data_IF_251158484403
#
_entry.id   IF_251158484403
#
_cell.length_a   1.000
_cell.length_b   1.000
_cell.length_c   1.000
_cell.angle_alpha   90.00
_cell.angle_beta   90.00
_cell.angle_gamma   90.00
#
_symmetry.space_group_name_H-M   'P 1'
#
loop_
_entity.id
_entity.type
_entity.pdbx_description
1 polymer ?
#
# COMPACT_ATOMS: atom_id res chain seq x y z
N UNK A 1 -7.04 14.92 7.55
CA UNK A 1 -5.81 14.27 7.67
C UNK A 1 -4.93 15.33 8.11
N UNK A 2 -4.10 15.91 9.32
CA UNK A 2 -3.26 16.93 10.05
C UNK A 2 -1.60 15.68 9.75
N UNK A 3 -0.99 15.70 8.97
CA UNK A 3 0.11 14.96 9.40
C UNK A 3 1.45 15.51 7.82
N UNK A 4 2.31 15.46 8.22
CA UNK A 4 3.33 15.65 7.44
C UNK A 4 3.87 14.36 6.53
N UNK A 5 3.46 14.58 4.95
CA UNK A 5 3.71 13.51 4.01
C UNK A 5 4.75 13.97 3.59
N UNK A 6 5.69 13.16 3.47
CA UNK A 6 7.05 13.58 2.60
C UNK A 6 7.71 14.28 2.47
N UNK A 7 8.47 14.74 4.08
CA UNK A 7 8.89 15.59 4.53
C UNK A 7 10.35 15.23 4.31
N UNK A 8 11.31 15.52 3.83
CA UNK A 8 12.58 15.00 3.91
C UNK A 8 13.43 15.07 4.92
N UNK A 9 14.01 13.90 5.39
CA UNK A 9 14.35 13.80 6.89
C UNK A 9 16.49 13.96 6.48
N UNK A 10 17.01 14.17 6.80
CA UNK A 10 18.70 14.16 6.51
C UNK A 10 19.00 13.38 6.57
N UNK A 11 19.82 12.50 5.95
CA UNK A 11 19.71 10.50 5.64
C UNK A 11 18.85 10.26 5.39
N UNK A 12 17.37 9.98 5.39
CA UNK A 12 16.13 9.38 4.82
C UNK A 12 15.41 10.05 3.87
N UNK A 13 15.31 9.26 2.59
CA UNK A 13 14.58 9.63 2.04
C UNK A 13 13.07 10.42 2.06
N UNK A 14 12.64 10.13 3.05
CA UNK A 14 11.05 10.64 3.09
C UNK A 14 11.39 10.61 4.87
N UNK A 15 9.83 10.83 5.62
CA UNK A 15 9.29 10.87 7.10
C UNK A 15 8.25 10.33 7.18
N UNK A 16 8.03 9.26 6.06
CA UNK A 16 7.06 8.25 6.62
C UNK A 16 7.04 7.19 7.31
N UNK A 17 6.68 7.52 8.66
CA UNK A 17 6.92 6.51 9.73
C UNK A 17 5.55 5.18 9.84
N UNK A 18 5.54 4.60 10.44
CA UNK A 18 4.55 3.60 10.82
C UNK A 18 3.49 4.07 11.12
N UNK A 19 3.57 5.21 11.62
CA UNK A 19 2.35 6.24 12.25
C UNK A 19 1.51 6.60 11.36
N UNK A 20 2.10 7.12 10.16
CA UNK A 20 1.88 7.82 8.51
C UNK A 20 1.20 6.63 8.22
N UNK A 21 2.03 5.05 7.70
CA UNK A 21 1.34 4.13 7.00
C UNK A 21 -0.32 3.93 7.68
N UNK A 22 0.06 3.72 9.07
CA UNK A 22 -1.17 3.44 9.61
C UNK A 22 -2.55 4.14 9.30
N UNK A 23 -2.22 5.32 9.22
CA UNK A 23 -3.07 7.06 9.14
C UNK A 23 -3.58 6.72 7.63
N UNK A 24 -2.62 6.58 6.68
CA UNK A 24 -3.06 6.38 5.70
C UNK A 24 -3.93 5.49 4.98
N UNK A 25 -3.92 4.11 5.65
CA UNK A 25 -4.83 2.63 4.81
C UNK A 25 -6.28 2.79 5.70
N UNK A 26 -5.89 3.56 7.01
CA UNK A 26 -7.34 3.47 8.03
C UNK A 26 -8.83 4.44 7.19
N UNK A 27 -8.43 5.16 6.38
CA UNK A 27 -9.46 5.84 5.65
C UNK A 27 -9.29 5.90 4.41
N UNK A 28 -9.30 4.92 3.41
CA UNK A 28 -8.87 4.71 2.27
C UNK A 28 -9.83 5.56 1.40
N UNK A 29 -10.95 5.91 1.38
CA UNK A 29 -11.58 6.79 0.57
C UNK A 29 -11.08 8.47 0.55
N UNK A 30 -10.35 8.93 1.55
CA UNK A 30 -10.05 9.96 2.04
C UNK A 30 -8.45 10.07 1.54
N UNK A 31 -7.83 8.82 1.50
CA UNK A 31 -6.47 8.58 0.80
C UNK A 31 -6.45 8.45 -0.80
N UNK A 32 -7.52 8.07 -0.92
CA UNK A 32 -8.17 8.20 -2.46
C UNK A 32 -8.42 9.19 -3.23
N UNK A 33 -8.92 9.90 -2.49
CA UNK A 33 -9.40 11.36 -2.89
C UNK A 33 -8.08 12.17 -3.10
N UNK A 34 -7.30 12.06 -1.77
CA UNK A 34 -6.08 12.97 -1.72
C UNK A 34 -4.75 12.70 -2.89
N UNK A 35 -4.59 11.56 -3.20
CA UNK A 35 -3.48 10.82 -4.00
C UNK A 35 -3.80 10.69 -5.42
N UNK A 36 -5.63 10.39 -5.71
CA UNK A 36 -6.01 9.95 -7.30
C UNK A 36 -5.69 8.32 -7.03
N UNK A 37 -5.49 7.99 -6.12
CA UNK A 37 -5.29 6.21 -6.02
C UNK A 37 -6.21 5.99 -6.17
N UNK A 38 -6.92 5.14 -6.71
CA UNK A 38 -8.06 3.79 -6.68
C UNK A 38 -8.45 3.06 -5.12
N UNK A 39 -9.42 3.49 -4.84
CA UNK A 39 -9.94 3.30 -3.39
C UNK A 39 -9.46 1.49 -2.86
N UNK A 40 -10.08 0.64 -4.02
CA UNK A 40 -10.08 -0.79 -4.56
C UNK A 40 -9.16 -0.89 -3.55
N UNK A 41 -7.82 -0.47 -4.71
CA UNK A 41 -6.47 -1.03 -4.46
C UNK A 41 -5.82 -0.94 -3.17
N UNK A 42 -6.08 0.73 -2.92
CA UNK A 42 -5.49 0.99 -1.17
C UNK A 42 -5.92 0.47 -0.53
N UNK A 43 -7.04 -0.53 -0.46
CA UNK A 43 -7.92 -1.46 0.26
C UNK A 43 -7.33 -2.75 0.24
N UNK A 44 -7.12 -3.18 -0.88
CA UNK A 44 -6.60 -4.48 -1.03
C UNK A 44 -4.86 -4.53 -0.57
N UNK A 45 -4.43 -3.46 -0.88
CA UNK A 45 -2.82 -3.22 -0.03
C UNK A 45 -2.93 -2.88 1.16
N UNK A 46 -4.02 -2.48 1.84
CA UNK A 46 -4.25 -2.71 3.38
C UNK A 46 -4.20 -3.91 4.13
N UNK A 47 -5.23 -4.93 3.56
CA UNK A 47 -5.58 -6.04 3.42
C UNK A 47 -4.12 -6.94 3.44
N UNK A 48 -3.59 -6.90 2.50
CA UNK A 48 -2.04 -7.65 2.02
C UNK A 48 -1.17 -7.67 2.91
N UNK A 49 -0.66 -6.09 3.69
CA UNK A 49 0.13 -5.69 4.34
C UNK A 49 0.01 -6.44 6.13
N UNK A 50 -1.48 -6.08 5.82
CA UNK A 50 -1.37 -6.15 7.51
C UNK A 50 -1.56 -7.96 7.55
N UNK A 51 -1.82 -8.50 6.50
CA UNK A 51 -1.72 -9.87 6.68
C UNK A 51 -0.46 -10.61 6.77
N UNK A 52 0.70 -9.50 6.09
CA UNK A 52 1.43 -9.91 5.95
C UNK A 52 2.55 -9.84 7.60
N UNK A 53 2.16 -9.02 8.57
CA UNK A 53 2.41 -8.61 9.16
C UNK A 53 1.57 -9.31 10.51
N UNK A 54 0.54 -9.86 10.50
CA UNK A 54 -0.31 -10.48 11.16
C UNK A 54 0.56 -11.49 12.11
N UNK A 55 1.87 -12.20 11.67
CA UNK A 55 2.56 -13.15 12.62
C UNK A 55 1.71 -14.59 12.38
N UNK A 56 1.02 -14.99 11.70
CA UNK A 56 -0.20 -16.18 11.73
C UNK A 56 0.34 -17.58 10.21
N UNK A 57 0.76 -17.81 10.72
CA UNK A 57 0.37 -18.92 8.96
C UNK A 57 -0.40 -18.23 8.06
N UNK A 58 -0.03 -18.26 6.95
CA UNK A 58 -0.74 -17.72 5.91
C UNK A 58 -1.32 -18.61 5.10
N UNK A 59 -2.48 -18.49 4.63
CA UNK A 59 -3.14 -19.80 4.12
C UNK A 59 -3.19 -19.53 2.27
N UNK A 60 -3.12 -20.52 1.58
CA UNK A 60 -2.90 -21.11 0.42
C UNK A 60 -3.88 -19.89 -0.41
N UNK A 61 -5.06 -19.52 -0.10
CA UNK A 61 -6.11 -18.34 -0.17
C UNK A 61 -5.69 -17.27 -0.66
N UNK A 62 -4.39 -16.78 0.32
CA UNK A 62 -3.72 -15.69 0.19
C UNK A 62 -2.96 -15.03 -1.02
N UNK A 63 -2.45 -16.48 -1.23
CA UNK A 63 -2.33 -16.60 -3.41
C UNK A 63 -2.99 -15.82 -4.34
N UNK A 64 -4.04 -16.38 -4.06
CA UNK A 64 -5.17 -15.44 -5.14
C UNK A 64 -5.57 -14.33 -4.40
N UNK A 65 -5.49 -13.83 -3.35
CA UNK A 65 -5.68 -12.47 -3.50
C UNK A 65 -4.43 -11.96 -3.24
N UNK A 66 -2.83 -12.15 -3.40
CA UNK A 66 -2.28 -11.29 -4.30
C UNK A 66 -1.96 -11.20 -5.57
N UNK A 67 -2.44 -12.37 -6.55
CA UNK A 67 -2.84 -12.37 -7.68
C UNK A 67 -3.78 -11.19 -8.01
N UNK A 68 -4.76 -11.52 -7.89
CA UNK A 68 -6.05 -10.56 -8.73
C UNK A 68 -5.73 -9.21 -7.79
N UNK A 69 -4.82 -8.21 -6.73
CA UNK A 69 -4.43 -7.47 -6.35
C UNK A 69 -3.64 -7.35 -7.55
N UNK A 70 -2.25 -7.49 -7.80
CA UNK A 70 -1.45 -7.75 -8.54
C UNK A 70 -2.37 -6.84 -10.27
N UNK A 71 -3.13 -8.34 -10.48
CA UNK A 71 -3.71 -7.89 -11.86
C UNK A 71 -4.53 -6.43 -11.68
N UNK A 72 -4.98 -6.22 -10.64
CA UNK A 72 -5.77 -4.92 -10.56
C UNK A 72 -5.02 -4.07 -10.55
N UNK A 73 -3.85 -3.76 -10.27
CA UNK A 73 -2.65 -2.95 -10.23
C UNK A 73 -1.80 -2.47 -11.55
N UNK A 74 -1.99 -3.81 -12.20
CA UNK A 74 -1.38 -3.66 -13.78
C UNK A 74 -2.46 -2.50 -14.58
N UNK A 75 -3.93 -3.24 -14.18
CA UNK A 75 -5.08 -2.91 -14.85
C UNK A 75 -5.32 -1.36 -15.02
N UNK A 76 -4.88 -0.75 -13.78
CA UNK A 76 -5.40 0.60 -13.74
C UNK A 76 -3.89 1.39 -13.34
N UNK A 77 -3.33 1.32 -13.42
CA UNK A 77 -1.45 1.96 -13.38
C UNK A 77 -0.19 0.87 -14.36
N UNK A 78 -1.05 0.57 -15.49
CA UNK A 78 -0.01 0.17 -16.67
C UNK A 78 1.16 0.64 -17.13
N UNK A 79 1.26 2.01 -17.10
CA UNK A 79 2.42 3.14 -17.31
C UNK A 79 3.16 2.62 -15.69
N UNK A 80 3.34 2.69 -14.51
CA UNK A 80 3.85 2.33 -13.48
C UNK A 80 4.39 1.29 -13.28
N UNK A 81 5.68 0.82 -13.25
CA UNK A 81 5.85 -0.99 -13.26
C UNK A 81 5.78 -0.67 -11.68
N UNK A 82 5.62 -2.02 -11.41
CA UNK A 82 5.77 -2.72 -10.00
C UNK A 82 6.91 -2.85 -9.70
N UNK A 83 7.94 -2.20 -8.53
CA UNK A 83 9.19 -2.30 -8.82
C UNK A 83 9.50 -3.52 -7.85
N UNK A 84 10.45 -4.21 -8.12
CA UNK A 84 11.00 -5.89 -8.14
C UNK A 84 12.33 -5.48 -7.69
N UNK A 85 12.43 -5.74 -6.35
CA UNK A 85 13.98 -5.76 -5.56
C UNK A 85 14.27 -6.71 -6.48
N UNK A 86 15.80 -6.83 -6.72
CA UNK A 86 16.91 -7.76 -7.13
C UNK A 86 17.01 -8.95 -6.00
N UNK A 87 16.93 -9.83 -6.12
CA UNK A 87 17.01 -11.14 -5.28
C UNK A 87 18.87 -11.42 -4.65
#
# INVERSE_FOLDING_TARGET
MGFLIDAPKPGFGTSNDSNTARVFFQNPEIASSITGIDEILIRKLHVLLTTIACGHEIDAQFKEFCLTTAELYVALYPWYYMFSEPP
#
